data_IF_193111840639
#
_entry.id   IF_193111840639
#
_cell.length_a   1.000
_cell.length_b   1.000
_cell.length_c   1.000
_cell.angle_alpha   90.00
_cell.angle_beta   90.00
_cell.angle_gamma   90.00
#
_symmetry.space_group_name_H-M   'P 1'
#
loop_
_entity.id
_entity.type
_entity.pdbx_description
1 polymer ?
#
# COMPACT_ATOMS: atom_id res chain seq x y z
N UNK A 1 19.61 11.42 -34.60
CA UNK A 1 18.87 10.38 -34.21
C UNK A 1 19.88 9.06 -33.07
N UNK A 2 19.34 9.30 -31.88
CA UNK A 2 20.26 9.19 -30.72
C UNK A 2 19.62 7.53 -31.15
N UNK A 3 21.01 6.02 -30.80
CA UNK A 3 19.93 5.16 -30.63
C UNK A 3 19.45 4.60 -29.27
N UNK A 4 17.94 4.26 -29.13
CA UNK A 4 17.58 4.00 -28.02
C UNK A 4 17.74 2.95 -27.58
N UNK A 5 18.98 2.37 -27.08
CA UNK A 5 19.63 1.42 -25.74
C UNK A 5 18.20 0.78 -25.50
N UNK A 6 17.69 -0.47 -25.45
CA UNK A 6 16.74 -1.31 -25.22
C UNK A 6 17.21 -1.74 -24.06
N UNK A 7 16.88 -2.08 -22.85
CA UNK A 7 17.40 -2.51 -21.74
C UNK A 7 16.75 -4.01 -22.01
N UNK A 8 17.78 -4.91 -21.47
CA UNK A 8 17.66 -6.11 -21.88
C UNK A 8 16.87 -6.94 -20.86
N UNK A 9 15.43 -7.42 -21.41
CA UNK A 9 14.77 -8.38 -20.27
C UNK A 9 14.91 -9.24 -19.62
N UNK A 10 15.99 -9.75 -19.73
CA UNK A 10 16.67 -10.64 -18.73
C UNK A 10 17.31 -10.08 -17.60
N UNK A 11 17.54 -8.97 -17.32
CA UNK A 11 18.27 -8.35 -16.31
C UNK A 11 17.02 -8.12 -14.69
N UNK A 12 16.09 -8.33 -14.65
CA UNK A 12 14.78 -8.14 -13.97
C UNK A 12 15.07 -9.61 -13.30
N UNK A 13 14.87 -10.69 -13.23
CA UNK A 13 14.69 -12.11 -13.17
C UNK A 13 16.18 -12.26 -12.65
N UNK A 14 17.19 -12.13 -13.14
CA UNK A 14 18.62 -12.32 -12.25
C UNK A 14 18.52 -11.52 -11.22
N UNK A 15 18.46 -10.35 -11.35
CA UNK A 15 18.05 -9.48 -9.84
C UNK A 15 17.37 -9.79 -8.96
N UNK A 16 16.28 -10.05 -9.41
CA UNK A 16 15.40 -10.99 -8.00
C UNK A 16 16.14 -11.93 -7.46
N UNK A 17 16.85 -13.22 -8.18
CA UNK A 17 17.49 -14.58 -7.98
C UNK A 17 18.95 -14.07 -6.82
N UNK A 18 19.79 -12.68 -7.49
CA UNK A 18 20.37 -12.46 -6.39
C UNK A 18 19.88 -11.64 -4.82
N UNK A 19 19.08 -11.11 -4.96
CA UNK A 19 18.16 -10.95 -3.44
C UNK A 19 17.40 -12.19 -3.01
N UNK A 20 17.08 -12.68 -3.38
CA UNK A 20 16.21 -14.32 -2.98
C UNK A 20 17.68 -14.89 -2.64
N UNK A 21 18.66 -15.06 -3.02
CA UNK A 21 19.58 -16.08 -2.66
C UNK A 21 20.18 -15.26 -1.35
N UNK A 22 20.47 -14.43 -1.11
CA UNK A 22 20.76 -12.89 0.25
C UNK A 22 19.28 -13.98 1.06
N UNK A 23 18.18 -13.54 0.66
CA UNK A 23 17.32 -13.67 1.64
C UNK A 23 17.23 -15.26 2.49
N UNK A 24 17.45 -16.00 1.87
CA UNK A 24 17.41 -17.38 1.61
C UNK A 24 19.00 -17.55 2.55
N UNK A 25 20.27 -17.56 2.58
CA UNK A 25 21.26 -18.03 2.89
C UNK A 25 22.12 -16.66 3.70
N UNK A 26 21.25 -15.16 3.75
CA UNK A 26 21.85 -14.38 4.89
C UNK A 26 23.10 -13.81 3.98
N UNK A 27 24.10 -12.62 4.75
CA UNK A 27 25.11 -11.45 4.34
C UNK A 27 25.58 -12.57 3.43
N UNK A 28 25.85 -12.00 2.11
CA UNK A 28 26.35 -12.71 1.40
C UNK A 28 27.75 -11.88 0.40
N UNK A 29 28.72 -12.26 0.06
CA UNK A 29 29.76 -11.67 -1.06
C UNK A 29 29.27 -11.94 -2.45
N UNK A 30 29.71 -11.16 -2.95
CA UNK A 30 29.65 -10.84 -4.91
C UNK A 30 30.12 -12.46 -5.35
N UNK A 31 31.54 -12.87 -4.45
CA UNK A 31 31.39 -13.99 -4.98
C UNK A 31 30.92 -15.67 -4.34
N UNK A 32 30.58 -15.55 -3.58
CA UNK A 32 29.47 -16.57 -2.21
C UNK A 32 27.96 -16.57 -3.86
N UNK A 33 27.80 -15.42 -3.92
CA UNK A 33 26.54 -15.38 -5.19
C UNK A 33 26.46 -15.44 -6.38
N UNK A 34 28.24 -15.74 -6.43
CA UNK A 34 28.72 -15.68 -8.15
C UNK A 34 28.47 -17.65 -8.11
N UNK A 35 28.87 -18.03 -7.26
CA UNK A 35 29.23 -19.45 -7.16
C UNK A 35 27.63 -19.82 -7.14
N UNK A 36 27.14 -20.08 -6.06
CA UNK A 36 25.26 -19.98 -5.86
C UNK A 36 24.87 -19.90 -7.36
N UNK A 37 24.91 -18.56 -8.04
CA UNK A 37 23.54 -18.36 -8.89
C UNK A 37 24.34 -18.70 -10.48
N UNK A 38 25.73 -19.42 -10.43
CA UNK A 38 26.24 -19.81 -11.50
C UNK A 38 26.40 -18.37 -12.66
N UNK A 39 26.70 -17.55 -12.13
CA UNK A 39 27.46 -16.32 -12.45
C UNK A 39 28.52 -15.61 -12.73
N UNK A 40 28.84 -14.74 -13.33
CA UNK A 40 30.52 -14.01 -13.04
C UNK A 40 29.76 -13.16 -11.85
N UNK A 41 31.09 -12.99 -11.08
CA UNK A 41 31.46 -11.98 -9.96
C UNK A 41 31.23 -10.12 -10.60
N UNK A 42 31.20 -10.27 -11.89
CA UNK A 42 31.04 -8.77 -12.10
C UNK A 42 29.81 -8.53 -12.70
N UNK A 43 28.85 -9.89 -13.21
CA UNK A 43 27.45 -9.23 -13.34
C UNK A 43 26.59 -9.37 -12.09
N UNK A 44 26.90 -10.35 -11.04
CA UNK A 44 26.78 -10.03 -9.62
C UNK A 44 26.92 -8.69 -9.17
N UNK A 45 28.18 -8.32 -9.48
CA UNK A 45 28.37 -6.75 -8.79
C UNK A 45 27.44 -5.69 -9.24
N UNK A 46 27.35 -5.70 -10.84
CA UNK A 46 26.19 -4.92 -11.34
C UNK A 46 24.73 -4.90 -10.61
N UNK A 47 24.17 -5.72 -10.47
CA UNK A 47 22.60 -6.28 -9.69
C UNK A 47 22.83 -5.84 -7.94
N UNK A 48 24.25 -6.07 -7.70
CA UNK A 48 23.90 -5.60 -6.00
C UNK A 48 24.00 -4.14 -5.76
N UNK A 49 25.03 -3.45 -7.29
CA UNK A 49 24.67 -2.03 -7.19
C UNK A 49 23.59 -1.58 -7.54
N UNK A 50 22.59 -2.13 -8.33
CA UNK A 50 21.70 -1.35 -8.45
C UNK A 50 20.72 -1.45 -7.31
N UNK A 51 20.55 -2.61 -6.57
CA UNK A 51 20.03 -2.84 -5.44
C UNK A 51 20.36 -2.35 -4.31
N UNK A 52 21.44 -1.99 -4.11
CA UNK A 52 21.87 -0.60 -3.45
C UNK A 52 21.30 0.41 -3.11
N UNK A 53 21.38 0.88 -5.19
CA UNK A 53 21.07 2.52 -5.14
C UNK A 53 19.71 2.78 -5.12
N UNK A 54 18.83 1.31 -5.23
CA UNK A 54 17.31 1.14 -4.45
C UNK A 54 17.16 1.10 -3.23
N UNK A 55 18.07 0.98 -2.46
CA UNK A 55 18.29 1.02 -1.19
C UNK A 55 17.48 -0.45 -0.43
N UNK A 56 17.53 -1.58 -1.60
CA UNK A 56 17.50 -3.10 -1.17
C UNK A 56 18.18 -4.01 -0.67
N UNK A 57 19.73 -3.39 -0.62
CA UNK A 57 20.71 -4.40 0.12
C UNK A 57 21.57 -3.08 0.18
N UNK A 58 22.37 -3.70 1.27
CA UNK A 58 23.58 -2.37 2.46
C UNK A 58 24.83 -3.55 1.75
N UNK A 59 25.84 -2.90 2.02
CA UNK A 59 27.15 -3.73 1.86
C UNK A 59 27.81 -2.91 3.55
N UNK A 60 28.02 -3.85 4.01
CA UNK A 60 28.90 -3.87 5.36
C UNK A 60 30.16 -4.50 5.28
N UNK A 61 31.25 -4.79 5.91
CA UNK A 61 32.61 -5.06 6.04
C UNK A 61 32.48 -6.39 6.50
N UNK A 62 32.73 -7.34 6.48
CA UNK A 62 32.86 -8.89 7.05
C UNK A 62 33.12 -8.65 8.02
N UNK A 63 32.91 -9.26 8.73
CA UNK A 63 33.49 -9.37 10.72
C UNK A 63 34.35 -10.89 10.70
N UNK A 64 35.87 -10.46 10.44
CA UNK A 64 36.76 -11.55 10.43
C UNK A 64 36.73 -12.06 12.03
N UNK A 65 36.72 -13.28 12.32
CA UNK A 65 36.88 -13.66 13.09
C UNK A 65 37.92 -14.65 13.71
N UNK A 66 39.20 -14.37 13.93
CA UNK A 66 40.07 -14.70 13.98
C UNK A 66 41.43 -13.99 13.30
N UNK A 67 43.02 -14.81 12.87
CA UNK A 67 43.72 -14.06 12.52
C UNK A 67 43.36 -13.87 11.31
N UNK A 68 43.68 -12.12 10.81
CA UNK A 68 43.88 -11.40 9.50
C UNK A 68 44.91 -11.85 8.61
N UNK A 69 44.39 -12.29 8.01
CA UNK A 69 44.76 -12.50 6.17
C UNK A 69 45.41 -11.35 5.44
N UNK A 70 46.19 -11.49 4.77
CA UNK A 70 46.78 -10.14 4.24
C UNK A 70 45.68 -10.00 3.54
N UNK A 71 44.99 -8.46 3.24
CA UNK A 71 44.13 -7.88 2.12
C UNK A 71 42.76 -7.18 2.49
N UNK A 72 42.51 -6.29 2.02
CA UNK A 72 41.22 -5.40 2.64
C UNK A 72 39.97 -6.41 2.62
N UNK A 73 39.42 -6.73 3.58
CA UNK A 73 38.00 -7.22 3.87
C UNK A 73 37.17 -7.56 2.82
N UNK A 74 36.60 -8.52 2.82
CA UNK A 74 35.77 -8.86 1.10
C UNK A 74 34.46 -7.76 2.33
N UNK A 75 33.75 -6.98 0.80
CA UNK A 75 32.24 -6.33 1.73
C UNK A 75 31.57 -7.53 1.17
N UNK A 76 30.28 -7.73 2.39
CA UNK A 76 29.63 -8.78 2.48
C UNK A 76 28.06 -7.79 1.83
N UNK A 77 27.06 -7.86 1.19
CA UNK A 77 25.98 -7.51 1.16
C UNK A 77 24.33 -8.19 1.59
N UNK A 78 24.05 -7.67 2.68
CA UNK A 78 22.73 -7.62 3.10
C UNK A 78 21.62 -7.15 2.83
N UNK A 79 20.45 -7.60 2.72
CA UNK A 79 18.96 -7.29 2.47
C UNK A 79 19.08 -6.11 4.18
N UNK A 80 18.38 -4.83 3.52
CA UNK A 80 17.55 -3.76 4.04
C UNK A 80 16.21 -4.29 4.54
N UNK A 81 15.12 -3.60 5.11
CA UNK A 81 14.38 -3.72 5.24
C UNK A 81 13.30 -3.36 4.29
N UNK A 82 13.84 -2.59 3.53
CA UNK A 82 13.14 -2.09 1.95
C UNK A 82 13.21 -3.42 1.38
N UNK A 83 14.34 -4.00 1.54
CA UNK A 83 14.72 -5.12 0.63
C UNK A 83 14.06 -6.39 1.22
N UNK A 84 13.44 -6.10 2.08
CA UNK A 84 12.58 -7.38 2.03
C UNK A 84 11.36 -7.08 2.33
N UNK A 85 10.98 -6.01 2.45
CA UNK A 85 9.68 -6.07 1.81
C UNK A 85 8.98 -5.96 -0.01
N UNK A 86 10.10 -6.44 -0.45
CA UNK A 86 9.92 -6.67 -1.68
C UNK A 86 9.85 -8.18 -2.22
N UNK A 87 9.83 -9.00 -1.19
CA UNK A 87 9.59 -10.17 -0.88
C UNK A 87 7.99 -10.12 -1.13
N UNK A 88 7.54 -11.83 -1.05
CA UNK A 88 5.93 -12.01 -0.36
C UNK A 88 5.89 -11.84 0.60
N UNK A 89 5.03 -10.95 0.79
CA UNK A 89 4.38 -11.11 2.50
C UNK A 89 3.51 -11.74 2.95
N UNK A 90 3.20 -11.90 4.15
CA UNK A 90 1.50 -12.68 4.70
C UNK A 90 0.71 -11.82 4.92
N UNK A 91 1.29 -10.92 5.07
CA UNK A 91 -0.09 -9.62 5.87
C UNK A 91 -1.46 -9.99 5.72
N UNK A 92 -1.83 -10.07 4.20
CA UNK A 92 -3.07 -10.39 3.91
C UNK A 92 -3.72 -11.61 4.58
N UNK A 93 -2.94 -12.74 4.09
CA UNK A 93 -3.31 -14.18 5.03
C UNK A 93 -3.19 -13.80 6.53
N UNK A 94 -2.89 -13.51 7.31
CA UNK A 94 -2.52 -13.21 8.45
C UNK A 94 -3.73 -12.40 9.02
N UNK A 95 -4.28 -11.52 7.96
CA UNK A 95 -5.41 -10.74 8.24
C UNK A 95 -6.63 -10.96 8.45
N UNK A 96 -6.69 -12.36 7.54
CA UNK A 96 -7.42 -13.09 7.04
C UNK A 96 -8.09 -13.88 7.80
N UNK A 97 -6.85 -14.98 8.87
CA UNK A 97 -6.76 -15.70 9.60
C UNK A 97 -7.18 -15.06 11.08
N UNK A 98 -7.06 -13.82 11.52
CA UNK A 98 -7.15 -13.40 12.59
C UNK A 98 -8.84 -12.43 12.50
N UNK A 99 -9.54 -11.72 11.07
CA UNK A 99 -10.66 -12.11 10.82
C UNK A 99 -11.35 -13.17 10.75
N UNK A 100 -11.33 -14.31 10.38
CA UNK A 100 -12.09 -15.11 10.43
C UNK A 100 -12.40 -15.78 11.56
N UNK A 101 -11.05 -15.69 12.43
CA UNK A 101 -11.45 -16.14 14.23
C UNK A 101 -12.06 -15.46 15.05
N UNK A 102 -11.72 -14.00 14.44
CA UNK A 102 -12.96 -12.71 15.05
C UNK A 102 -14.27 -13.36 14.82
N UNK A 103 -14.65 -13.59 13.62
CA UNK A 103 -15.88 -13.74 13.22
C UNK A 103 -16.38 -15.55 13.86
N UNK A 104 -15.19 -16.35 14.35
CA UNK A 104 -15.79 -17.20 14.80
C UNK A 104 -16.46 -17.56 16.14
N UNK A 105 -15.20 -16.43 17.05
CA UNK A 105 -15.56 -15.95 18.39
C UNK A 105 -16.35 -15.06 18.72
N UNK A 106 -16.61 -13.98 18.03
CA UNK A 106 -17.56 -13.13 18.53
C UNK A 106 -18.91 -12.40 16.94
N UNK A 107 -18.99 -13.13 16.14
CA UNK A 107 -19.84 -13.80 14.92
C UNK A 107 -19.77 -12.31 14.12
N UNK A 108 -21.06 -11.72 13.65
CA UNK A 108 -20.88 -10.95 12.42
C UNK A 108 -20.78 -9.28 13.43
N UNK A 109 -21.18 -9.30 14.35
CA UNK A 109 -21.74 -8.26 15.12
C UNK A 109 -19.78 -7.63 15.58
N UNK A 110 -19.09 -8.54 16.05
CA UNK A 110 -17.25 -8.55 16.31
C UNK A 110 -16.94 -7.97 15.43
N UNK A 111 -17.10 -8.60 13.86
CA UNK A 111 -16.32 -8.18 13.08
C UNK A 111 -17.30 -6.93 12.06
N UNK A 112 -18.13 -6.11 12.36
CA UNK A 112 -18.33 -5.27 12.06
C UNK A 112 -18.37 -4.09 12.77
N UNK A 113 -18.00 -4.27 14.37
CA UNK A 113 -17.19 -3.18 15.24
C UNK A 113 -16.07 -3.19 14.96
N UNK A 114 -15.13 -4.12 14.51
CA UNK A 114 -13.90 -3.75 14.00
C UNK A 114 -13.86 -3.05 13.26
N UNK A 115 -14.76 -3.01 11.73
CA UNK A 115 -14.77 -2.61 10.49
C UNK A 115 -15.27 -0.76 10.90
N UNK A 116 -16.04 -1.09 12.20
CA UNK A 116 -16.44 0.52 12.51
C UNK A 116 -15.08 1.10 12.90
N UNK A 117 -14.78 0.83 13.86
CA UNK A 117 -13.04 0.80 14.46
C UNK A 117 -12.26 1.34 13.50
N UNK A 118 -11.69 0.40 12.55
CA UNK A 118 -10.62 0.35 11.90
C UNK A 118 -10.73 1.98 10.14
N UNK A 119 -12.26 2.21 10.40
CA UNK A 119 -12.80 3.36 9.64
C UNK A 119 -12.94 4.55 10.06
N UNK A 120 -12.69 4.78 11.84
CA UNK A 120 -13.31 5.67 12.06
C UNK A 120 -12.11 7.27 11.72
N UNK A 121 -10.81 6.75 11.18
CA UNK A 121 -10.05 7.79 10.23
C UNK A 121 -11.13 8.92 9.83
N UNK A 122 -12.24 8.32 9.08
CA UNK A 122 -12.95 9.12 8.17
C UNK A 122 -13.23 10.66 8.99
N UNK A 123 -13.83 10.22 10.23
CA UNK A 123 -14.41 11.10 10.99
C UNK A 123 -13.93 11.97 11.34
N UNK A 124 -12.35 11.01 12.23
CA UNK A 124 -11.56 11.82 13.15
C UNK A 124 -10.67 13.17 12.16
N UNK A 125 -10.34 12.41 10.47
CA UNK A 125 -9.38 13.61 9.91
C UNK A 125 -10.18 14.31 9.10
N UNK A 126 -11.26 14.45 8.98
CA UNK A 126 -12.28 14.90 7.74
C UNK A 126 -12.49 16.41 8.41
N UNK A 127 -12.73 16.63 9.92
CA UNK A 127 -12.79 17.97 10.28
C UNK A 127 -11.73 18.89 10.15
N UNK A 128 -10.60 17.65 10.54
CA UNK A 128 -9.26 18.44 10.17
C UNK A 128 -8.96 19.69 8.74
N UNK A 129 -9.16 18.35 7.80
CA UNK A 129 -8.91 18.82 6.61
C UNK A 129 -10.05 19.61 6.25
N UNK A 130 -11.21 19.62 6.24
CA UNK A 130 -12.02 20.76 5.79
C UNK A 130 -11.16 22.55 6.58
N UNK A 131 -11.26 22.14 8.03
CA UNK A 131 -10.52 23.10 8.89
C UNK A 131 -8.96 23.56 8.16
N UNK A 132 -8.41 22.77 7.28
CA UNK A 132 -7.12 23.36 6.61
C UNK A 132 -7.50 23.87 5.24
N UNK A 133 -8.36 23.62 4.73
CA UNK A 133 -8.94 24.09 3.62
C UNK A 133 -10.70 24.31 3.14
N UNK A 134 -11.09 25.14 3.72
CA UNK A 134 -12.47 25.74 3.87
C UNK A 134 -13.10 25.58 2.23
N UNK A 135 -12.47 25.75 1.26
CA UNK A 135 -12.72 25.53 -0.23
C UNK A 135 -13.17 24.30 -0.69
N UNK A 136 -12.97 23.29 -0.18
CA UNK A 136 -12.98 22.20 -0.48
C UNK A 136 -14.61 21.91 -0.41
N UNK A 137 -14.82 20.60 -1.50
CA UNK A 137 -16.17 20.67 -1.57
C UNK A 137 -15.89 19.21 -0.25
N UNK A 138 -17.65 18.75 0.31
CA UNK A 138 -17.09 17.45 0.87
C UNK A 138 -17.11 16.50 0.92
N UNK A 139 -17.07 16.48 -1.19
CA UNK A 139 -16.37 14.89 -1.62
C UNK A 139 -14.88 15.06 -1.46
N UNK A 140 -14.14 16.26 -2.12
CA UNK A 140 -12.81 16.85 -2.26
C UNK A 140 -12.39 16.42 -0.39
N UNK A 141 -12.80 16.79 0.22
CA UNK A 141 -12.05 16.60 1.43
C UNK A 141 -12.01 15.04 1.93
N UNK A 142 -13.41 14.60 1.66
CA UNK A 142 -13.10 12.48 1.50
C UNK A 142 -12.18 12.18 0.78
N UNK A 143 -11.93 13.06 -0.33
CA UNK A 143 -10.80 11.92 -1.07
C UNK A 143 -9.17 12.50 -0.68
N UNK A 144 -9.43 13.48 -0.21
CA UNK A 144 -7.95 13.78 1.05
C UNK A 144 -7.54 12.35 1.94
N UNK A 145 -8.49 12.36 2.86
CA UNK A 145 -8.70 11.82 3.56
C UNK A 145 -8.03 10.52 2.80
N UNK A 146 -9.13 9.80 2.53
CA UNK A 146 -8.90 8.64 2.05
C UNK A 146 -7.76 7.73 1.38
N UNK A 147 -7.44 9.21 -0.03
CA UNK A 147 -5.72 9.19 -0.15
C UNK A 147 -4.53 9.06 0.60
N UNK A 148 -4.53 10.10 2.09
CA UNK A 148 -3.43 9.85 3.23
C UNK A 148 -3.74 8.11 3.29
N UNK A 149 -4.80 7.64 3.35
CA UNK A 149 -4.74 6.10 3.87
C UNK A 149 -4.63 5.40 2.40
N UNK A 150 -4.52 5.78 1.79
CA UNK A 150 -3.50 4.72 0.80
C UNK A 150 -4.48 4.30 -0.48
N UNK A 151 -5.99 4.57 -0.19
CA UNK A 151 -7.24 4.59 -1.36
C UNK A 151 -6.97 4.78 -2.72
N UNK A 152 -6.11 6.12 -3.02
CA UNK A 152 -6.00 7.07 -4.07
C UNK A 152 -7.50 7.65 -4.64
N UNK A 153 -7.86 8.08 -3.30
CA UNK A 153 -8.99 8.69 -4.03
C UNK A 153 -9.08 9.97 -4.73
N UNK A 154 -10.49 10.12 -6.05
CA UNK A 154 -10.76 11.24 -6.42
C UNK A 154 -12.14 11.74 -6.54
N UNK A 155 -12.70 12.54 -6.86
CA UNK A 155 -14.00 13.11 -7.12
C UNK A 155 -14.31 13.21 -8.28
N UNK A 156 -15.25 12.62 -9.39
CA UNK A 156 -16.08 13.11 -10.12
C UNK A 156 -17.12 13.77 -10.10
N UNK A 157 -17.63 15.20 -10.53
CA UNK A 157 -18.95 15.38 -10.79
C UNK A 157 -19.95 14.82 -11.68
N UNK A 158 -21.26 14.95 -10.90
CA UNK A 158 -22.34 14.20 -11.75
C UNK A 158 -23.12 15.28 -12.20
N UNK A 159 -24.24 15.04 -12.98
CA UNK A 159 -25.36 15.63 -12.55
C UNK A 159 -26.37 15.77 -11.83
N UNK A 160 -26.21 14.72 -10.63
CA UNK A 160 -27.09 14.27 -9.57
C UNK A 160 -26.62 14.45 -8.42
N UNK A 161 -25.25 14.70 -8.81
CA UNK A 161 -23.93 15.00 -6.92
C UNK A 161 -22.65 13.94 -7.62
N UNK A 162 -21.61 14.81 -6.27
CA UNK A 162 -20.34 13.72 -6.68
C UNK A 162 -20.36 12.00 -6.93
N UNK A 163 -19.54 12.32 -6.91
CA UNK A 163 -18.68 10.23 -7.20
C UNK A 163 -17.46 10.26 -6.66
N UNK A 164 -17.64 10.14 -5.41
CA UNK A 164 -16.08 9.83 -4.54
C UNK A 164 -15.76 8.51 -5.63
N UNK A 165 -14.54 8.58 -6.43
CA UNK A 165 -13.99 7.35 -6.91
C UNK A 165 -12.75 6.91 -6.20
N UNK A 166 -12.41 5.77 -5.69
CA UNK A 166 -11.12 5.33 -4.63
C UNK A 166 -10.23 4.01 -6.11
N UNK A 167 -9.02 4.48 -6.48
CA UNK A 167 -8.69 3.89 -8.06
C UNK A 167 -7.94 2.46 -7.01
N UNK A 168 -7.87 2.42 -5.72
CA UNK A 168 -6.92 1.36 -5.04
C UNK A 168 -8.05 1.05 -3.39
N UNK A 169 -7.72 -0.05 -3.14
CA UNK A 169 -8.16 -1.01 -1.61
C UNK A 169 -7.31 -1.18 -1.24
N UNK A 170 -6.50 -0.85 0.12
CA UNK A 170 -5.44 -1.24 0.77
C UNK A 170 -5.54 -2.48 1.57
N UNK A 171 -7.11 -2.70 1.30
CA UNK A 171 -7.86 -4.20 2.00
C UNK A 171 -8.71 -5.10 1.59
N UNK A 172 -8.44 -4.75 -0.04
CA UNK A 172 -9.05 -5.61 -1.14
C UNK A 172 -9.36 -6.98 -1.03
N UNK A 173 -8.34 -7.42 -0.51
CA UNK A 173 -8.57 -8.75 -0.20
C UNK A 173 -9.05 -8.84 1.14
N UNK A 174 -9.23 -8.56 1.77
CA UNK A 174 -9.93 -9.33 3.28
C UNK A 174 -11.59 -9.01 3.03
N UNK A 175 -11.52 -7.54 2.62
CA UNK A 175 -12.98 -7.07 1.96
C UNK A 175 -13.84 -7.58 1.68
N UNK A 176 -13.28 -8.42 0.33
CA UNK A 176 -13.43 -9.76 -0.47
C UNK A 176 -13.99 -10.88 0.18
N UNK A 177 -13.75 -11.00 1.61
CA UNK A 177 -14.46 -12.01 2.12
C UNK A 177 -15.16 -11.53 3.12
N UNK A 178 -14.71 -10.19 3.76
CA UNK A 178 -15.90 -9.23 4.61
C UNK A 178 -16.17 -7.99 4.27
N UNK A 179 -17.17 -7.83 3.71
CA UNK A 179 -18.30 -7.29 2.82
C UNK A 179 -18.46 -6.07 4.18
N UNK A 180 -18.27 -6.41 5.40
CA UNK A 180 -18.58 -5.13 6.62
C UNK A 180 -17.97 -4.30 6.71
N UNK A 181 -16.59 -4.43 5.82
CA UNK A 181 -15.57 -3.27 6.11
C UNK A 181 -15.84 -2.70 5.13
N UNK A 182 -16.45 -2.78 3.60
CA UNK A 182 -16.92 -1.63 2.56
C UNK A 182 -18.52 -1.24 3.47
N UNK A 183 -19.30 -2.17 3.65
CA UNK A 183 -20.31 -1.28 4.73
C UNK A 183 -19.93 -0.08 5.30
N UNK A 184 -19.19 -0.80 6.60
CA UNK A 184 -18.71 0.53 7.64
C UNK A 184 -18.23 1.51 6.90
N UNK A 185 -17.35 1.43 5.77
CA UNK A 185 -16.86 2.91 4.86
C UNK A 185 -17.70 3.91 4.62
N UNK A 186 -19.15 3.02 4.06
CA UNK A 186 -20.16 3.56 3.48
C UNK A 186 -20.75 4.49 4.46
N UNK A 187 -20.82 3.88 5.78
CA UNK A 187 -21.84 4.51 6.94
C UNK A 187 -21.07 5.46 7.05
N UNK A 188 -19.59 5.52 7.48
CA UNK A 188 -18.81 6.30 7.77
C UNK A 188 -18.92 7.64 7.21
N UNK A 189 -18.50 7.17 6.00
CA UNK A 189 -18.76 8.15 4.78
C UNK A 189 -20.38 8.92 4.53
N UNK A 190 -21.26 8.35 5.22
CA UNK A 190 -22.76 8.83 4.98
C UNK A 190 -23.09 9.80 6.33
N UNK A 191 -22.36 9.62 7.43
CA UNK A 191 -22.27 9.62 8.67
C UNK A 191 -21.64 11.06 8.89
N UNK A 192 -20.11 11.53 8.37
CA UNK A 192 -19.06 12.65 7.94
C UNK A 192 -20.26 13.50 7.45
N UNK A 193 -20.89 13.55 6.32
CA UNK A 193 -21.65 13.89 5.23
C UNK A 193 -23.20 14.66 5.71
N UNK A 194 -23.46 13.82 6.86
CA UNK A 194 -25.25 13.93 7.14
C UNK A 194 -25.97 13.51 5.95
N UNK A 195 -25.61 12.49 4.74
CA UNK A 195 -26.18 12.35 3.95
C UNK A 195 -26.37 11.03 3.72
N UNK A 196 -27.65 10.10 2.87
CA UNK A 196 -27.25 9.23 2.58
C UNK A 196 -26.74 9.02 1.58
N UNK A 197 -25.64 8.07 1.39
CA UNK A 197 -24.98 7.62 0.21
C UNK A 197 -24.69 6.15 0.11
N UNK A 198 -24.39 6.20 -1.10
CA UNK A 198 -24.54 5.19 -2.03
C UNK A 198 -23.28 4.31 -2.50
N UNK A 199 -23.07 3.55 -2.26
CA UNK A 199 -21.74 2.40 -2.87
C UNK A 199 -22.27 1.64 -4.27
N UNK A 200 -21.83 2.05 -5.37
CA UNK A 200 -21.93 1.84 -7.10
C UNK A 200 -21.43 0.53 -7.27
N UNK A 201 -19.93 0.18 -7.14
CA UNK A 201 -18.97 -0.89 -7.13
C UNK A 201 -17.67 -0.72 -6.41
N UNK A 202 -17.29 -1.70 -6.21
CA UNK A 202 -16.68 -2.47 -5.43
C UNK A 202 -15.15 -3.19 -5.46
N UNK A 203 -13.84 -2.84 -5.45
CA UNK A 203 -12.54 -3.76 -5.64
C UNK A 203 -13.33 -4.88 -5.28
N UNK A 204 -13.19 -5.08 -3.85
CA UNK A 204 -13.49 -6.57 -3.39
C UNK A 204 -13.94 -7.06 -3.89
N UNK A 205 -15.47 -6.92 -4.45
CA UNK A 205 -16.40 -7.68 -5.71
C UNK A 205 -15.93 -7.72 -6.98
N UNK A 206 -14.55 -7.33 -7.41
CA UNK A 206 -14.49 -7.59 -9.01
C UNK A 206 -14.43 -6.70 -9.69
N UNK A 207 -14.72 -5.36 -9.28
CA UNK A 207 -14.86 -3.86 -10.30
C UNK A 207 -13.47 -3.40 -10.20
N UNK A 208 -13.19 -2.38 -11.29
CA UNK A 208 -11.60 -1.99 -11.76
C UNK A 208 -11.79 -0.47 -10.32
N UNK A 209 -12.85 -0.13 -9.94
CA UNK A 209 -12.93 1.17 -8.95
C UNK A 209 -13.72 0.99 -8.19
N UNK A 210 -13.62 1.25 -6.60
CA UNK A 210 -14.83 1.44 -5.88
C UNK A 210 -15.37 3.08 -5.97
N UNK A 211 -16.84 3.39 -5.94
CA UNK A 211 -17.76 4.18 -6.47
C UNK A 211 -18.23 4.05 -5.42
N UNK A 212 -18.64 5.55 -4.85
CA UNK A 212 -19.61 6.13 -3.51
C UNK A 212 -20.40 7.33 -4.70
N UNK A 213 -21.68 7.38 -4.79
CA UNK A 213 -22.75 8.22 -4.80
C UNK A 213 -22.76 9.14 -3.77
N UNK A 214 -22.54 10.21 -3.41
CA UNK A 214 -22.84 11.90 -3.07
C UNK A 214 -24.39 12.26 -3.59
N UNK A 215 -25.05 12.48 -2.73
CA UNK A 215 -25.96 13.43 -3.82
C UNK A 215 -25.81 14.76 -3.92
N UNK A 216 -26.67 15.74 -4.31
CA UNK A 216 -26.84 17.16 -4.30
C UNK A 216 -27.10 17.85 -3.15
N UNK A 217 -27.63 17.14 -2.33
CA UNK A 217 -28.42 17.84 -1.18
C UNK A 217 -27.35 17.99 0.08
N UNK A 218 -26.11 17.35 -0.11
CA UNK A 218 -25.14 17.41 0.49
C UNK A 218 -24.51 18.60 0.32
N UNK A 219 -24.53 19.49 -0.64
CA UNK A 219 -24.10 20.76 -1.05
C UNK A 219 -24.66 22.15 -0.84
N UNK A 220 -26.15 21.66 0.13
CA UNK A 220 -26.81 23.06 0.16
C UNK A 220 -26.72 22.88 1.47
N UNK A 221 -26.17 22.81 2.48
CA UNK A 221 -25.93 22.88 3.90
C UNK A 221 -24.87 23.79 4.29
N UNK A 222 -23.76 23.85 3.67
CA UNK A 222 -23.11 24.78 3.59
C UNK A 222 -22.96 26.13 3.13
N UNK A 223 -23.77 26.43 2.20
CA UNK A 223 -24.03 27.85 1.31
C UNK A 223 -25.42 28.74 2.19
N UNK A 224 -26.07 27.97 3.35
CA UNK A 224 -27.15 28.75 3.95
C UNK A 224 -26.76 29.08 5.37
N UNK A 225 -25.43 29.06 5.60
CA UNK A 225 -25.35 29.90 6.89
C UNK A 225 -24.51 31.38 7.08
N UNK A 226 -24.16 32.35 5.29
CA UNK A 226 -24.38 32.99 5.30
C UNK A 226 -25.30 34.53 4.88
N UNK A 227 -26.61 34.22 5.01
CA UNK A 227 -27.61 35.22 4.58
C UNK A 227 -28.22 35.18 5.77
N UNK A 228 -27.95 36.24 6.89
CA UNK A 228 -29.38 36.39 8.29
C UNK A 228 -28.30 37.49 9.04
#
# INVERSE_FOLDING_TARGET
>A
MRPTVATPVGDAPTRDRVAGSILENGPSTALDLASRLDLTAAAVRRHLDHLAENGHVEARDQKVYGARGRGRPAKVFALTETGRDSFKQSYDDLALQAMRFLAETGGDEAVMEFARRRVAFVERDYAAVVAEDPSLSPAQALAKVFTAEGYAASVRDLPIGDQLCQQHCPVSHVAHEFPQLCEAETEAIGRVLGTHVQRLATIAHGDGVCTTCIPTSARSSSTMKEKA
#
